data_IF_471911136346
#
_entry.id   IF_471911136346
#
_cell.length_a   1.000
_cell.length_b   1.000
_cell.length_c   1.000
_cell.angle_alpha   90.00
_cell.angle_beta   90.00
_cell.angle_gamma   90.00
#
_symmetry.space_group_name_H-M   'P 1'
#
loop_
_entity.id
_entity.type
_entity.pdbx_description
1 polymer ?
#
# COMPACT_ATOMS: atom_id res chain seq x y z
N UNK A 1 -6.32 -12.90 -5.25
CA UNK A 1 -5.90 -14.29 -6.07
C UNK A 1 -6.65 -15.53 -5.55
N UNK A 2 -7.38 -16.35 -6.04
CA UNK A 2 -8.23 -17.02 -5.97
C UNK A 2 -7.30 -18.32 -5.61
N UNK A 3 -8.05 -19.20 -4.65
CA UNK A 3 -6.71 -19.60 -3.67
C UNK A 3 -6.59 -21.38 -3.77
N UNK A 4 -6.96 -21.74 -4.82
CA UNK A 4 -6.47 -22.60 -6.03
C UNK A 4 -5.77 -22.27 -6.53
N UNK A 5 -6.07 -21.28 -7.01
CA UNK A 5 -4.37 -20.31 -8.16
C UNK A 5 -3.02 -20.15 -7.48
N UNK A 6 -3.28 -19.90 -6.07
CA UNK A 6 -2.34 -19.19 -5.28
C UNK A 6 -1.67 -21.17 -4.82
N UNK A 7 -2.42 -22.06 -4.67
CA UNK A 7 -1.96 -23.39 -3.97
C UNK A 7 -1.33 -24.00 -5.45
N UNK A 8 -1.72 -23.76 -6.14
CA UNK A 8 -1.45 -24.84 -7.16
C UNK A 8 -0.10 -23.79 -8.10
N UNK A 9 0.22 -22.64 -7.95
CA UNK A 9 1.88 -21.87 -8.46
C UNK A 9 2.99 -22.47 -7.60
N UNK A 10 2.73 -21.82 -6.02
CA UNK A 10 3.41 -22.67 -5.35
C UNK A 10 4.16 -24.20 -5.16
N UNK A 11 2.90 -25.11 -5.18
CA UNK A 11 3.24 -26.76 -5.75
C UNK A 11 3.83 -26.89 -6.43
N UNK A 12 3.57 -26.38 -7.52
CA UNK A 12 3.76 -26.63 -8.95
C UNK A 12 5.47 -26.25 -9.14
N UNK A 13 6.05 -25.43 -8.01
CA UNK A 13 7.52 -24.47 -8.19
C UNK A 13 8.61 -25.72 -7.65
N UNK A 14 7.57 -26.16 -6.47
CA UNK A 14 8.76 -27.54 -5.73
C UNK A 14 8.72 -28.96 -7.02
N UNK A 15 7.88 -28.81 -7.38
CA UNK A 15 7.45 -30.38 -8.41
C UNK A 15 8.36 -30.24 -9.94
N UNK A 16 8.16 -29.05 -10.51
CA UNK A 16 8.82 -28.59 -11.80
C UNK A 16 10.22 -27.75 -11.70
N UNK A 17 10.44 -27.38 -10.84
CA UNK A 17 11.94 -26.36 -10.93
C UNK A 17 12.57 -26.68 -9.54
N UNK A 18 12.11 -27.45 -8.54
CA UNK A 18 13.08 -27.85 -7.57
C UNK A 18 13.65 -26.44 -6.57
N UNK A 19 12.42 -25.32 -6.86
CA UNK A 19 12.34 -23.91 -6.01
C UNK A 19 11.07 -23.55 -4.92
N UNK A 20 11.12 -23.04 -3.72
CA UNK A 20 10.54 -22.84 -3.23
C UNK A 20 10.23 -21.10 -3.23
N UNK A 21 9.16 -20.38 -3.12
CA UNK A 21 8.43 -19.30 -2.83
C UNK A 21 8.93 -18.45 -1.49
N UNK A 22 9.74 -17.29 -1.59
CA UNK A 22 10.04 -17.01 0.22
C UNK A 22 9.11 -15.96 0.80
N UNK A 23 8.45 -15.26 -0.58
CA UNK A 23 7.49 -14.16 -0.40
C UNK A 23 6.62 -14.18 -1.57
N UNK A 24 5.25 -13.59 -0.79
CA UNK A 24 3.94 -13.57 -1.26
C UNK A 24 3.55 -12.01 -1.41
N UNK A 25 3.37 -11.77 -2.65
CA UNK A 25 2.18 -10.08 -2.62
C UNK A 25 1.01 -10.21 -2.79
N UNK A 26 0.45 -10.06 -1.68
CA UNK A 26 -0.68 -10.00 -1.46
C UNK A 26 -1.06 -8.14 -1.81
N UNK A 27 -3.24 -8.07 -1.95
CA UNK A 27 -3.73 -6.77 -1.35
C UNK A 27 -4.36 -8.19 -0.10
N UNK A 28 -4.27 -6.87 0.88
CA UNK A 28 -4.70 -7.22 2.40
C UNK A 28 -5.25 -8.05 2.83
N UNK A 29 -6.58 -8.42 2.91
CA UNK A 29 -7.29 -9.89 3.30
C UNK A 29 -6.75 -10.82 2.24
N UNK A 30 -6.30 -11.61 2.15
CA UNK A 30 -6.15 -12.62 1.41
C UNK A 30 -5.95 -14.43 1.64
N UNK A 31 -7.08 -14.90 1.33
CA UNK A 31 -7.13 -16.00 1.26
C UNK A 31 -6.95 -17.04 0.79
N UNK A 32 -6.09 -16.60 -0.34
CA UNK A 32 -4.73 -17.24 -0.98
C UNK A 32 -3.79 -17.57 -0.23
N UNK A 33 -3.10 -16.41 0.52
CA UNK A 33 -1.84 -16.76 1.53
C UNK A 33 -2.21 -17.39 2.73
N UNK A 34 -3.38 -17.97 3.37
CA UNK A 34 -4.10 -18.63 4.49
C UNK A 34 -2.96 -19.78 4.05
N UNK A 35 -3.75 -20.15 3.01
CA UNK A 35 -3.74 -21.09 2.41
C UNK A 35 -2.19 -21.83 1.90
N UNK A 36 -1.64 -21.10 1.43
CA UNK A 36 0.17 -21.09 0.83
C UNK A 36 1.14 -20.62 1.96
N UNK A 37 0.65 -20.20 3.28
CA UNK A 37 1.68 -20.03 4.56
C UNK A 37 3.14 -20.56 4.86
N UNK A 38 2.15 -21.87 4.70
CA UNK A 38 3.08 -22.99 5.28
C UNK A 38 2.95 -24.20 4.28
N UNK A 39 2.93 -23.95 3.19
CA UNK A 39 3.18 -25.23 1.91
C UNK A 39 4.49 -25.78 1.74
N UNK A 40 5.24 -25.43 2.62
CA UNK A 40 6.84 -25.87 2.34
C UNK A 40 7.40 -26.56 3.74
N UNK A 41 5.96 -26.76 4.63
CA UNK A 41 6.74 -26.75 6.18
C UNK A 41 7.57 -25.82 7.18
N UNK A 42 8.84 -25.98 7.12
CA UNK A 42 9.11 -25.68 7.92
C UNK A 42 9.59 -23.89 7.44
N UNK A 43 9.66 -23.67 5.97
CA UNK A 43 9.81 -23.05 5.34
C UNK A 43 8.63 -21.75 5.17
N UNK A 44 7.87 -21.51 6.17
CA UNK A 44 6.88 -20.16 5.68
C UNK A 44 6.87 -19.19 4.90
N UNK A 45 6.04 -19.27 4.07
CA UNK A 45 6.66 -18.15 2.86
C UNK A 45 5.63 -17.00 3.48
N UNK A 46 6.36 -15.37 3.07
CA UNK A 46 6.64 -13.95 4.08
C UNK A 46 5.19 -13.67 3.47
N UNK A 47 4.03 -13.08 3.98
CA UNK A 47 3.54 -12.04 3.41
C UNK A 47 4.01 -10.40 3.67
N UNK A 48 3.78 -9.97 2.11
CA UNK A 48 4.21 -8.84 1.37
C UNK A 48 3.03 -7.78 0.58
N UNK A 49 2.85 -6.83 2.01
CA UNK A 49 1.80 -6.18 1.18
C UNK A 49 2.80 -4.78 0.15
N UNK A 50 1.75 -5.06 -1.23
CA UNK A 50 1.32 -4.25 -2.28
C UNK A 50 1.13 -2.99 -1.86
N UNK A 51 2.57 -1.84 -2.59
CA UNK A 51 2.31 -0.07 -2.14
C UNK A 51 0.78 -0.15 -3.02
N UNK A 52 0.54 -0.17 -3.87
CA UNK A 52 -1.01 0.12 -4.56
C UNK A 52 -1.89 -0.42 -3.43
N UNK A 53 -2.25 -0.89 -2.42
CA UNK A 53 -2.75 -1.76 -1.13
C UNK A 53 -2.28 -0.17 0.21
N UNK A 54 -0.98 -0.39 -0.01
CA UNK A 54 -1.08 1.04 0.90
C UNK A 54 -1.76 2.00 0.37
N UNK A 55 -1.31 2.37 -0.58
CA UNK A 55 -2.34 3.76 -1.48
C UNK A 55 -3.73 3.86 -1.06
N UNK A 56 -4.47 2.85 -0.74
CA UNK A 56 -6.05 2.75 -1.05
C UNK A 56 -5.95 2.63 0.46
N UNK A 57 -4.98 1.89 1.34
CA UNK A 57 -5.70 2.33 2.88
C UNK A 57 -5.36 4.17 3.09
N UNK A 58 -4.42 4.24 2.90
CA UNK A 58 -4.23 5.58 2.99
C UNK A 58 -5.13 7.11 2.99
N UNK A 59 -6.21 6.20 1.35
CA UNK A 59 -7.13 7.08 0.94
C UNK A 59 -8.68 6.86 2.05
N UNK A 60 -8.48 5.66 2.05
CA UNK A 60 -9.66 5.02 2.82
C UNK A 60 -9.92 5.34 4.57
N UNK A 61 -8.28 5.59 5.09
CA UNK A 61 -8.45 6.45 6.62
C UNK A 61 -8.92 7.69 6.26
N UNK A 62 -8.37 9.09 5.47
CA UNK A 62 -8.34 10.10 5.13
C UNK A 62 -10.06 10.24 4.55
N UNK A 63 -10.77 9.40 3.98
CA UNK A 63 -11.97 9.71 3.78
C UNK A 63 -13.15 9.53 5.12
N UNK A 64 -12.50 8.05 5.93
CA UNK A 64 -13.45 8.11 7.15
C UNK A 64 -13.07 9.17 8.50
N UNK A 65 -11.83 9.57 8.47
CA UNK A 65 -11.18 11.15 9.11
C UNK A 65 -12.50 11.49 8.73
N UNK A 66 -12.61 12.13 7.46
CA UNK A 66 -13.28 13.39 6.90
C UNK A 66 -15.03 13.30 7.33
N UNK A 67 -15.59 11.56 6.91
CA UNK A 67 -16.90 11.60 7.15
C UNK A 67 -17.15 11.39 9.01
N UNK A 68 -16.09 11.25 9.50
CA UNK A 68 -16.45 11.37 10.79
C UNK A 68 -16.42 12.62 11.57
N UNK A 69 -15.29 13.63 10.85
CA UNK A 69 -15.66 14.86 11.15
C UNK A 69 -16.18 16.09 10.40
N UNK A 70 -16.93 16.05 9.49
CA UNK A 70 -17.22 16.83 8.58
C UNK A 70 -16.59 18.05 8.59
N UNK A 71 -16.52 18.65 9.64
CA UNK A 71 -15.35 20.10 9.38
C UNK A 71 -14.18 20.11 9.08
N UNK A 72 -13.45 18.87 8.49
CA UNK A 72 -12.17 18.45 7.74
C UNK A 72 -12.85 18.79 6.42
N UNK A 73 -14.14 18.27 6.10
CA UNK A 73 -14.80 18.59 4.82
C UNK A 73 -14.73 19.76 3.93
N UNK A 74 -14.89 19.97 2.61
CA UNK A 74 -15.44 21.34 1.66
C UNK A 74 -14.47 21.59 1.22
N UNK A 75 -14.91 23.25 0.57
CA UNK A 75 -13.96 23.23 -0.64
C UNK A 75 -12.86 23.93 0.29
N UNK A 76 -11.71 23.99 -0.24
CA UNK A 76 -10.02 24.89 0.41
C UNK A 76 -9.95 23.46 1.61
N UNK A 77 -10.45 22.76 2.00
CA UNK A 77 -10.09 21.44 2.75
C UNK A 77 -9.78 20.31 2.44
N UNK A 78 -9.87 19.38 2.79
CA UNK A 78 -9.96 17.28 2.67
C UNK A 78 -11.07 17.16 1.89
N UNK A 79 -10.53 17.71 0.81
CA UNK A 79 -11.77 17.26 -0.24
C UNK A 79 -11.24 15.93 -1.05
N UNK A 80 -11.99 14.84 -1.90
CA UNK A 80 -11.77 13.40 -2.76
C UNK A 80 -10.49 14.30 -3.03
N UNK A 81 -10.45 14.93 -4.41
CA UNK A 81 -9.94 15.20 -5.11
C UNK A 81 -7.97 15.34 -4.65
N UNK A 82 -8.07 15.99 -3.08
CA UNK A 82 -7.17 16.45 -2.69
C UNK A 82 -6.38 14.61 -1.80
N UNK A 83 -7.18 14.38 -1.19
CA UNK A 83 -7.08 12.81 -0.65
C UNK A 83 -6.71 12.05 -1.78
N UNK A 84 -6.52 11.81 -3.31
CA UNK A 84 -6.29 11.43 -4.57
C UNK A 84 -4.88 11.82 -4.22
N UNK A 85 -4.40 13.02 -4.24
CA UNK A 85 -3.30 13.31 -4.64
C UNK A 85 -2.14 12.75 -3.71
N UNK A 86 -2.89 13.22 -2.01
CA UNK A 86 -1.92 12.85 -1.03
C UNK A 86 -1.73 11.39 -1.46
N UNK A 87 -2.90 10.42 -1.95
CA UNK A 87 -2.75 8.48 -2.18
C UNK A 87 -1.25 8.36 -2.91
N UNK A 88 -1.45 9.48 -4.49
CA UNK A 88 -0.24 9.35 -5.45
C UNK A 88 0.75 9.83 -4.65
N UNK A 89 1.21 10.82 -3.72
CA UNK A 89 2.20 11.33 -3.57
C UNK A 89 2.98 10.14 -2.73
N UNK A 90 1.92 9.59 -1.66
CA UNK A 90 2.34 8.61 -0.68
C UNK A 90 3.31 7.32 -1.52
N UNK A 91 2.39 6.88 -3.18
CA UNK A 91 3.31 5.90 -3.41
C UNK A 91 3.74 6.06 -4.10
N UNK A 92 4.63 7.30 -4.77
CA UNK A 92 5.91 7.59 -5.42
C UNK A 92 6.58 8.23 -4.22
N UNK A 93 6.76 8.32 -3.24
CA UNK A 93 7.31 8.73 -2.13
C UNK A 93 8.04 7.36 -1.51
N UNK A 94 7.30 6.16 -1.50
CA UNK A 94 7.47 4.82 -1.36
C UNK A 94 8.63 4.44 -2.43
N UNK A 95 8.18 4.13 -3.57
CA UNK A 95 8.92 3.39 -4.88
C UNK A 95 9.63 4.31 -4.91
N UNK A 96 9.95 5.60 -4.93
CA UNK A 96 11.11 6.23 -5.03
C UNK A 96 12.80 6.11 -3.78
N UNK A 97 12.15 5.26 -2.69
CA UNK A 97 12.95 4.98 -1.58
C UNK A 97 12.90 4.14 -1.55
N UNK A 98 13.01 2.66 -1.86
CA UNK A 98 12.73 1.32 -1.79
C UNK A 98 13.47 1.00 -1.06
N UNK A 99 13.55 0.15 -0.56
CA UNK A 99 15.02 -0.77 0.39
C UNK A 99 15.38 -0.13 1.48
N UNK A 100 15.07 1.48 1.62
CA UNK A 100 15.06 2.59 3.06
C UNK A 100 14.12 3.14 3.42
N UNK A 101 14.21 2.75 4.96
CA UNK A 101 12.59 2.79 5.73
C UNK A 101 12.95 4.51 5.74
N UNK A 102 13.64 4.88 6.31
CA UNK A 102 14.22 5.95 6.71
C UNK A 102 13.61 7.46 5.97
N UNK A 103 14.31 6.99 4.56
CA UNK A 103 14.18 7.91 3.52
C UNK A 103 12.87 7.18 2.98
N UNK A 104 12.08 6.09 3.26
CA UNK A 104 10.82 6.19 2.52
C UNK A 104 9.78 7.10 3.62
N UNK A 105 10.08 6.80 4.96
CA UNK A 105 9.33 8.02 5.97
C UNK A 105 9.76 9.85 6.20
N UNK A 106 11.01 10.02 5.42
CA UNK A 106 11.26 11.37 5.34
C UNK A 106 10.30 11.96 4.51
N UNK A 107 10.36 11.15 3.17
CA UNK A 107 9.86 11.68 1.92
C UNK A 107 8.49 11.74 1.53
N UNK A 108 7.76 10.63 2.60
CA UNK A 108 6.00 10.68 2.82
C UNK A 108 5.89 12.20 3.28
N UNK A 109 6.63 12.32 4.63
CA UNK A 109 6.55 13.56 5.70
C UNK A 109 6.69 14.60 4.68
N UNK A 110 7.48 14.68 3.86
CA UNK A 110 8.20 15.77 2.88
C UNK A 110 7.14 15.99 1.58
N UNK A 111 6.46 14.94 1.13
CA UNK A 111 5.81 15.05 0.21
C UNK A 111 3.83 15.50 0.50
N UNK A 112 3.50 14.91 2.15
CA UNK A 112 2.57 16.09 2.91
C UNK A 112 2.97 17.17 2.91
N UNK A 113 3.87 17.47 3.54
CA UNK A 113 4.16 18.53 3.48
C UNK A 113 3.98 19.86 2.48
N UNK A 114 4.14 19.21 1.31
CA UNK A 114 4.34 20.10 0.06
C UNK A 114 3.04 20.25 -0.33
N UNK A 115 2.49 19.26 -0.30
CA UNK A 115 0.99 18.88 -0.26
C UNK A 115 0.09 19.80 0.07
N UNK A 116 0.35 20.47 1.95
CA UNK A 116 -0.53 21.32 2.68
C UNK A 116 0.37 22.55 2.09
N UNK A 117 1.57 23.06 1.53
CA UNK A 117 2.36 24.49 1.68
C UNK A 117 1.67 24.69 0.33
N UNK A 118 0.77 24.68 -1.31
CA UNK A 118 0.53 24.95 -1.81
C UNK A 118 -0.96 25.85 -1.44
N UNK A 119 -1.05 26.24 -0.57
CA UNK A 119 -2.36 27.16 -0.43
C UNK A 119 -2.08 28.84 -0.50
N UNK A 120 -0.43 29.51 -0.53
CA UNK A 120 0.23 30.86 -1.35
C UNK A 120 -0.68 31.00 -2.21
N UNK A 121 -1.80 31.25 -2.75
CA UNK A 121 -1.82 31.76 -4.28
C UNK A 121 -1.58 33.20 -3.57
N UNK A 122 -0.44 33.46 -4.46
CA UNK A 122 0.03 34.92 -5.05
C UNK A 122 -1.26 35.70 -5.46
N UNK A 123 -1.84 36.69 -4.71
CA UNK A 123 -3.02 37.14 -5.82
C UNK A 123 -1.82 38.72 -5.84
N UNK A 124 -1.36 38.59 -7.36
CA UNK A 124 -1.03 39.49 -7.87
C UNK A 124 -2.07 39.84 -8.58
#
# INVERSE_FOLDING_TARGET
MEVIGAYRILERSVNSRGLIYSEYFGDGDSKGYDEVKDIYGTNSVLKCECIGHFQKRVGIHLRNLKNKNKKLGGKGKLTDNFINKLQNYYGIAIRANGGNLLQMQSAVIAAFAHACSSAKKTNA
#
